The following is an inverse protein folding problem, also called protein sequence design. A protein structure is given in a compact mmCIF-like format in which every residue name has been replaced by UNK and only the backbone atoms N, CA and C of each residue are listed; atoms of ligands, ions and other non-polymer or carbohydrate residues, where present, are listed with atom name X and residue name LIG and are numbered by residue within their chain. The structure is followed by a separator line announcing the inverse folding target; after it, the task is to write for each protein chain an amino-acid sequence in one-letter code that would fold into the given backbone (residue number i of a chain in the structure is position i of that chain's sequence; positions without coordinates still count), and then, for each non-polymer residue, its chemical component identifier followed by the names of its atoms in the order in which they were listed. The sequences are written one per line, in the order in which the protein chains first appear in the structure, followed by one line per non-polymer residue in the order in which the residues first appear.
data_IF_931512744581
#
_entry.id   IF_931512744581
#
_cell.length_a   1.000
_cell.length_b   1.000
_cell.length_c   1.000
_cell.angle_alpha   90.00
_cell.angle_beta   90.00
_cell.angle_gamma   90.00
#
_symmetry.space_group_name_H-M   'P 1'
#
loop_
_entity.id
_entity.type
_entity.pdbx_description
1 polymer ?
#
# COMPACT_ATOMS: atom_id res chain seq x y z
N UNK A 1 -75.55 23.30 -58.71
CA UNK A 1 -74.88 23.37 -57.31
C UNK A 1 -74.60 22.82 -56.74
N UNK A 2 -73.70 21.89 -56.82
CA UNK A 2 -73.09 20.53 -55.97
C UNK A 2 -72.14 21.55 -54.78
N UNK A 3 -72.54 20.46 -53.43
CA UNK A 3 -71.93 20.94 -52.28
C UNK A 3 -71.14 20.31 -52.36
N UNK A 4 -69.45 20.07 -52.00
CA UNK A 4 -68.47 19.31 -51.76
C UNK A 4 -68.63 19.60 -50.39
N UNK A 5 -68.64 18.12 -49.45
CA UNK A 5 -68.29 18.12 -48.28
C UNK A 5 -67.05 17.40 -47.49
N UNK A 6 -66.26 18.37 -47.46
CA UNK A 6 -65.35 18.49 -46.87
C UNK A 6 -64.86 17.35 -45.35
N UNK A 7 -64.82 16.04 -45.44
CA UNK A 7 -64.22 15.02 -44.04
C UNK A 7 -63.09 15.15 -43.77
N UNK A 8 -63.08 16.30 -42.54
CA UNK A 8 -61.21 16.42 -41.76
C UNK A 8 -61.32 14.88 -41.07
N UNK A 9 -60.21 14.44 -41.72
CA UNK A 9 -60.16 13.52 -40.71
C UNK A 9 -59.03 12.89 -40.06
N UNK A 10 -59.13 13.87 -38.96
CA UNK A 10 -58.43 13.81 -37.72
C UNK A 10 -57.61 12.42 -36.84
N UNK A 11 -56.35 12.62 -37.40
CA UNK A 11 -55.07 11.60 -37.27
C UNK A 11 -54.97 12.30 -35.46
N UNK A 12 -55.50 11.24 -34.90
CA UNK A 12 -54.29 11.79 -33.45
C UNK A 12 -53.19 10.61 -33.43
N UNK A 13 -52.14 11.02 -33.55
CA UNK A 13 -51.22 10.28 -33.07
C UNK A 13 -50.74 10.01 -31.83
N UNK A 14 -50.80 9.03 -31.14
CA UNK A 14 -50.77 8.38 -29.93
C UNK A 14 -49.12 8.24 -30.09
N UNK A 15 -48.64 9.30 -29.31
CA UNK A 15 -46.96 9.33 -29.09
C UNK A 15 -47.02 8.48 -28.03
N UNK A 16 -47.05 6.94 -27.75
CA UNK A 16 -46.37 6.33 -26.73
C UNK A 16 -45.34 6.17 -26.50
N UNK A 17 -44.38 7.43 -25.97
CA UNK A 17 -43.66 7.62 -25.14
C UNK A 17 -43.18 6.13 -24.67
N UNK A 18 -42.25 5.96 -25.25
CA UNK A 18 -41.27 4.38 -24.25
C UNK A 18 -40.14 5.36 -23.96
N UNK A 19 -40.73 5.31 -22.25
CA UNK A 19 -39.70 5.89 -21.12
C UNK A 19 -38.79 5.04 -21.06
N UNK A 20 -37.63 4.55 -22.01
CA UNK A 20 -36.78 3.65 -21.41
C UNK A 20 -35.81 4.22 -20.13
N UNK A 21 -36.59 3.58 -19.37
CA UNK A 21 -35.46 3.79 -17.99
C UNK A 21 -34.14 3.41 -18.29
N UNK A 22 -33.36 3.98 -18.57
CA UNK A 22 -31.82 3.91 -18.60
C UNK A 22 -31.77 3.77 -17.37
N UNK A 23 -31.19 2.98 -16.96
CA UNK A 23 -30.47 2.74 -15.66
C UNK A 23 -29.09 3.56 -15.94
N UNK A 24 -29.11 4.91 -15.57
CA UNK A 24 -27.45 4.68 -16.20
C UNK A 24 -26.82 3.88 -15.19
N UNK A 25 -26.12 2.71 -15.71
CA UNK A 25 -25.21 2.02 -14.81
C UNK A 25 -24.28 2.91 -14.32
N UNK A 26 -24.22 2.85 -12.83
CA UNK A 26 -23.51 3.35 -12.21
C UNK A 26 -21.96 3.07 -12.18
N UNK A 27 -21.02 4.07 -12.72
CA UNK A 27 -19.57 3.48 -12.88
C UNK A 27 -19.14 2.93 -11.31
N UNK A 28 -18.35 2.02 -12.09
CA UNK A 28 -17.70 1.41 -10.43
C UNK A 28 -16.15 1.38 -10.62
N UNK A 29 -15.28 1.13 -9.75
CA UNK A 29 -14.06 1.49 -9.67
C UNK A 29 -13.51 0.15 -8.87
N UNK A 30 -12.95 -0.35 -9.02
CA UNK A 30 -12.31 -1.68 -8.48
C UNK A 30 -10.75 -1.38 -7.57
N UNK A 31 -10.47 -1.33 -6.41
CA UNK A 31 -9.25 -1.19 -5.65
C UNK A 31 -8.97 -2.17 -4.92
N UNK A 32 -7.49 -2.11 -5.34
CA UNK A 32 -6.81 -3.15 -4.24
C UNK A 32 -6.24 -2.42 -3.68
N UNK A 33 -5.94 -2.60 -2.16
CA UNK A 33 -5.17 -1.85 -1.43
C UNK A 33 -4.31 -2.76 -0.52
N UNK A 34 -3.28 -1.94 -0.11
CA UNK A 34 -2.45 -2.60 1.17
C UNK A 34 -2.14 -1.84 2.30
N UNK A 35 -2.73 -0.61 2.37
CA UNK A 35 -3.55 0.51 3.70
C UNK A 35 -4.00 -0.90 4.20
N UNK A 36 -4.23 -0.23 5.54
CA UNK A 36 -4.85 -0.16 6.49
C UNK A 36 -6.52 -0.39 5.98
N UNK A 37 -7.44 -1.57 6.75
CA UNK A 37 -8.49 -1.24 6.13
C UNK A 37 -9.01 -0.45 6.83
N UNK A 38 -9.69 0.41 7.99
CA UNK A 38 -9.89 1.34 8.27
C UNK A 38 -9.77 2.89 7.42
N UNK A 39 -8.77 2.84 6.81
CA UNK A 39 -8.17 4.05 6.38
C UNK A 39 -8.50 3.64 4.79
N UNK A 40 -8.18 2.31 4.16
CA UNK A 40 -8.65 2.37 2.90
C UNK A 40 -10.70 2.27 2.83
N UNK A 41 -11.22 1.82 3.63
CA UNK A 41 -12.50 2.15 3.86
C UNK A 41 -13.03 3.52 3.65
N UNK A 42 -12.11 4.63 4.76
CA UNK A 42 -12.42 5.50 4.82
C UNK A 42 -12.12 6.24 3.61
N UNK A 43 -11.42 6.41 2.69
CA UNK A 43 -10.77 6.84 1.37
C UNK A 43 -11.97 6.44 0.32
N UNK A 44 -12.35 5.11 0.43
CA UNK A 44 -13.09 4.57 -0.44
C UNK A 44 -14.30 5.08 -0.95
N UNK A 45 -14.99 5.12 0.86
CA UNK A 45 -16.33 6.19 1.20
C UNK A 45 -16.45 7.32 0.39
N UNK A 46 -15.30 8.00 1.37
CA UNK A 46 -14.98 9.76 0.99
C UNK A 46 -15.50 9.47 -0.59
N UNK A 47 -14.34 8.90 -1.33
CA UNK A 47 -14.21 9.25 -2.81
C UNK A 47 -15.51 8.76 -3.60
N UNK A 48 -16.28 7.53 -3.37
CA UNK A 48 -17.83 7.16 -3.55
C UNK A 48 -18.64 8.32 -3.85
N UNK A 49 -18.47 8.99 -2.40
CA UNK A 49 -19.98 9.83 -2.08
C UNK A 49 -19.38 11.69 -3.08
N UNK A 50 -17.85 11.61 -2.85
CA UNK A 50 -17.58 12.60 -3.73
C UNK A 50 -17.86 12.71 -5.29
N UNK A 51 -17.70 11.49 -5.97
CA UNK A 51 -17.78 11.16 -7.52
C UNK A 51 -18.84 10.32 -8.25
N UNK A 52 -19.92 10.16 -6.74
CA UNK A 52 -21.59 9.52 -7.37
C UNK A 52 -20.91 7.94 -8.24
N UNK A 53 -19.72 7.53 -7.66
CA UNK A 53 -19.46 6.15 -7.89
C UNK A 53 -19.44 4.81 -7.38
N UNK A 54 -19.53 3.76 -7.53
CA UNK A 54 -19.37 2.40 -6.69
C UNK A 54 -17.67 2.17 -6.50
N UNK A 55 -17.41 2.17 -5.38
CA UNK A 55 -15.85 1.41 -5.51
C UNK A 55 -15.96 0.07 -4.90
N UNK A 56 -15.02 -0.64 -5.25
CA UNK A 56 -15.19 -2.13 -5.25
C UNK A 56 -13.92 -2.32 -4.31
N UNK A 57 -13.61 -2.89 -3.00
CA UNK A 57 -12.52 -2.81 -2.36
C UNK A 57 -11.89 -4.30 -1.53
N UNK A 58 -10.59 -4.88 -2.43
CA UNK A 58 -9.94 -5.89 -2.10
C UNK A 58 -8.87 -5.29 -1.45
N UNK A 59 -8.70 -5.95 -0.24
CA UNK A 59 -7.01 -6.14 0.23
C UNK A 59 -5.86 -7.14 -0.60
N UNK A 60 -5.16 -6.49 -0.57
CA UNK A 60 -3.70 -7.26 -1.23
C UNK A 60 -3.05 -8.23 -0.24
N UNK A 61 -3.36 -9.38 -0.74
CA UNK A 61 -3.26 -10.52 0.30
C UNK A 61 -1.65 -10.69 0.72
N UNK A 62 -1.08 -11.03 2.15
CA UNK A 62 0.07 -11.50 2.49
C UNK A 62 0.66 -12.63 1.68
N UNK A 63 1.86 -12.39 1.24
CA UNK A 63 2.42 -13.14 0.24
C UNK A 63 4.15 -12.44 0.29
N UNK A 64 4.88 -13.38 -1.12
CA UNK A 64 5.60 -12.62 -1.89
C UNK A 64 5.59 -12.28 -2.78
N UNK A 65 6.22 -11.18 -3.35
CA UNK A 65 6.19 -10.25 -4.09
C UNK A 65 5.31 -10.55 -5.55
N UNK A 66 5.97 -12.36 -5.94
CA UNK A 66 5.27 -12.27 -7.26
C UNK A 66 3.84 -13.05 -6.75
N UNK A 67 3.78 -13.40 -5.93
CA UNK A 67 2.50 -13.49 -5.42
C UNK A 67 1.04 -12.48 -5.57
N UNK A 68 1.69 -11.26 -4.81
CA UNK A 68 1.13 -10.20 -4.78
C UNK A 68 1.03 -9.83 -5.95
N UNK A 69 1.91 -9.56 -7.01
CA UNK A 69 2.02 -8.98 -8.28
C UNK A 69 0.61 -9.98 -9.07
N UNK A 70 1.01 -11.24 -9.00
CA UNK A 70 -0.06 -12.10 -9.77
C UNK A 70 -1.35 -11.96 -9.35
N UNK A 71 -1.93 -11.96 -8.10
CA UNK A 71 -3.52 -11.26 -7.65
C UNK A 71 -3.89 -9.72 -8.42
N UNK A 72 -2.98 -8.95 -8.16
CA UNK A 72 -2.84 -7.87 -8.83
C UNK A 72 -3.43 -7.74 -10.46
N UNK A 73 -2.43 -8.73 -11.33
CA UNK A 73 -2.16 -8.87 -12.43
C UNK A 73 -4.06 -9.65 -13.19
N UNK A 74 -4.19 -10.15 -11.94
CA UNK A 74 -5.57 -11.66 -11.87
C UNK A 74 -6.58 -10.52 -11.26
N UNK A 75 -6.41 -9.61 -10.56
CA UNK A 75 -7.95 -9.35 -10.37
C UNK A 75 -8.70 -8.15 -11.26
N UNK A 76 -7.91 -7.39 -12.11
CA UNK A 76 -8.13 -6.76 -13.37
C UNK A 76 -8.44 -5.38 -12.39
N UNK A 77 -7.78 -4.77 -11.44
CA UNK A 77 -8.37 -3.46 -10.43
C UNK A 77 -7.59 -2.08 -11.72
N UNK A 78 -8.57 -1.87 -11.39
CA UNK A 78 -8.89 0.53 -11.78
C UNK A 78 -7.19 1.13 -10.79
N UNK A 79 -7.32 0.77 -9.49
CA UNK A 79 -6.23 1.49 -8.50
C UNK A 79 -5.76 0.39 -7.91
N UNK A 80 -4.38 0.72 -7.38
CA UNK A 80 -3.88 -0.13 -6.55
C UNK A 80 -3.19 0.83 -5.33
N UNK A 81 -3.74 0.58 -4.45
CA UNK A 81 -3.62 1.78 -3.22
C UNK A 81 -2.13 1.23 -2.49
N UNK A 82 -1.62 1.92 -1.79
CA UNK A 82 -0.24 1.67 -0.71
C UNK A 82 0.47 0.83 -1.63
N UNK A 83 1.38 0.16 -0.86
CA UNK A 83 2.22 -0.58 -1.77
C UNK A 83 3.93 0.21 -1.22
N UNK A 84 4.90 -0.23 -1.70
CA UNK A 84 6.36 0.24 -1.48
C UNK A 84 6.98 0.73 -3.03
N UNK A 85 7.66 1.66 -3.59
CA UNK A 85 8.47 2.24 -4.26
C UNK A 85 8.87 0.82 -4.99
N UNK A 86 9.58 -0.25 -4.45
CA UNK A 86 10.11 -1.33 -5.58
C UNK A 86 9.06 -2.32 -5.87
N UNK A 87 7.77 -2.55 -5.39
CA UNK A 87 6.53 -2.90 -5.75
C UNK A 87 6.21 -2.72 -6.90
N UNK A 88 6.00 -1.52 -6.93
CA UNK A 88 5.63 -0.01 -8.22
C UNK A 88 6.34 -0.47 -9.54
N UNK A 89 7.96 -0.02 -9.10
CA UNK A 89 9.02 -0.20 -10.24
C UNK A 89 9.05 -1.59 -10.77
N UNK A 90 8.68 -2.78 -10.12
CA UNK A 90 8.69 -4.07 -10.46
C UNK A 90 7.21 -4.17 -11.42
N UNK A 91 6.05 -3.41 -10.88
CA UNK A 91 4.89 -3.55 -11.57
C UNK A 91 4.77 -2.65 -12.78
N UNK A 92 5.18 -1.54 -13.00
CA UNK A 92 6.33 -1.30 -14.00
C UNK A 92 6.90 -1.43 -14.58
N UNK A 93 8.12 -2.43 -15.04
CA UNK A 93 8.63 -3.03 -15.53
C UNK A 93 8.01 -4.17 -16.27
N UNK A 94 6.96 -5.11 -15.64
CA UNK A 94 6.26 -5.70 -16.42
C UNK A 94 4.96 -5.39 -16.98
N UNK A 95 4.83 -4.08 -17.31
CA UNK A 95 3.22 -3.39 -18.13
C UNK A 95 2.39 -3.11 -17.12
N UNK A 96 2.37 -3.15 -16.01
CA UNK A 96 1.17 -3.81 -15.24
C UNK A 96 0.75 -2.51 -14.74
N UNK A 97 1.18 -1.31 -15.00
CA UNK A 97 1.22 -0.12 -14.35
C UNK A 97 0.58 0.58 -15.59
N UNK A 98 -0.56 1.31 -15.62
CA UNK A 98 -0.67 2.32 -16.69
C UNK A 98 -0.46 4.14 -16.38
N UNK A 99 0.44 4.85 -17.43
CA UNK A 99 0.42 6.01 -16.98
C UNK A 99 -1.06 6.61 -16.57
N UNK A 100 -0.51 7.60 -15.74
CA UNK A 100 -2.10 8.58 -15.03
C UNK A 100 -1.45 9.96 -14.63
N UNK A 101 -2.06 10.36 -14.94
CA UNK A 101 -1.23 12.27 -14.25
C UNK A 101 -2.80 12.87 -13.59
N UNK A 102 -2.56 12.58 -12.15
CA UNK A 102 -3.54 13.23 -11.36
C UNK A 102 -3.39 14.44 -11.33
N UNK A 103 -4.87 15.66 -11.07
CA UNK A 103 -4.89 17.16 -11.46
C UNK A 103 -3.88 17.46 -10.62
N UNK A 104 -4.39 17.03 -9.35
CA UNK A 104 -3.09 17.60 -7.90
C UNK A 104 -1.79 16.57 -8.08
N UNK A 105 -1.48 16.00 -8.80
CA UNK A 105 -0.06 15.52 -8.80
C UNK A 105 0.76 16.81 -8.80
N UNK A 106 0.59 17.88 -9.08
CA UNK A 106 1.49 18.84 -9.15
C UNK A 106 1.93 19.50 -7.58
N UNK A 107 1.38 19.17 -6.72
CA UNK A 107 1.32 19.21 -4.98
C UNK A 107 2.40 18.40 -4.22
N UNK A 108 2.72 17.12 -5.24
CA UNK A 108 3.29 15.91 -5.03
C UNK A 108 5.10 16.63 -5.31
N UNK A 109 6.15 16.36 -4.27
CA UNK A 109 7.36 16.73 -4.72
C UNK A 109 7.83 15.51 -5.74
N UNK A 110 8.59 16.13 -6.69
CA UNK A 110 9.34 15.02 -7.93
C UNK A 110 10.06 14.02 -7.10
N UNK A 111 10.54 13.98 -6.20
CA UNK A 111 10.89 12.38 -5.71
C UNK A 111 9.68 11.51 -4.75
N UNK A 112 8.89 12.20 -5.06
CA UNK A 112 7.54 11.21 -4.12
C UNK A 112 6.81 11.12 -5.94
N UNK A 113 7.19 10.81 -6.89
CA UNK A 113 6.46 10.28 -7.86
C UNK A 113 7.40 10.14 -8.99
N UNK A 114 6.61 9.20 -10.16
CA UNK A 114 7.60 8.46 -11.28
C UNK A 114 7.61 9.38 -12.23
N UNK A 115 8.51 9.59 -13.49
CA UNK A 115 8.83 10.17 -14.21
C UNK A 115 7.53 9.83 -15.36
N UNK A 116 6.62 8.70 -15.94
CA UNK A 116 6.24 8.31 -16.64
C UNK A 116 4.79 8.60 -15.92
N UNK A 117 4.64 8.94 -14.85
CA UNK A 117 3.51 9.02 -14.18
C UNK A 117 2.58 7.45 -13.50
N UNK A 118 3.50 6.46 -13.65
CA UNK A 118 2.87 5.06 -13.89
C UNK A 118 2.44 5.02 -12.21
N UNK A 119 2.75 5.49 -11.23
CA UNK A 119 2.31 5.82 -9.73
C UNK A 119 2.89 7.24 -9.22
N UNK A 120 2.35 7.60 -8.10
CA UNK A 120 2.26 8.75 -7.44
C UNK A 120 2.47 8.11 -6.26
N UNK A 121 3.71 9.12 -5.45
CA UNK A 121 3.67 8.72 -3.25
C UNK A 121 2.14 9.38 -2.63
N UNK A 122 1.93 8.58 -1.94
CA UNK A 122 0.44 8.93 -0.83
C UNK A 122 1.32 9.56 0.28
N UNK A 123 1.74 8.92 0.99
CA UNK A 123 2.48 9.43 2.33
C UNK A 123 3.94 8.58 2.54
N UNK A 124 4.72 9.37 3.38
CA UNK A 124 6.35 8.91 3.94
C UNK A 124 5.96 8.06 5.43
N UNK A 125 6.56 7.07 4.69
CA UNK A 125 6.65 6.35 6.14
C UNK A 125 8.36 6.27 6.46
N UNK A 126 8.29 6.23 7.89
CA UNK A 126 9.80 5.61 8.29
C UNK A 126 10.07 4.50 8.67
N UNK A 127 11.01 3.88 8.76
CA UNK A 127 11.61 2.67 9.47
C UNK A 127 12.22 2.84 10.94
N UNK A 128 12.05 2.32 11.78
CA UNK A 128 12.72 2.75 13.16
C UNK A 128 12.82 1.00 13.94
N UNK A 129 13.35 1.65 15.15
CA UNK A 129 12.97 0.65 16.27
C UNK A 129 11.83 0.24 17.35
N UNK A 130 11.10 -0.43 17.34
CA UNK A 130 10.47 -0.59 18.53
C UNK A 130 11.11 -1.27 19.46
N UNK A 131 11.10 -1.14 21.03
CA UNK A 131 11.92 -1.94 21.69
C UNK A 131 11.31 -2.03 23.35
N UNK A 132 11.72 -3.19 23.62
CA UNK A 132 11.26 -3.58 25.16
C UNK A 132 11.86 -2.37 26.09
N UNK A 133 11.74 -1.72 26.88
CA UNK A 133 12.58 -0.92 28.12
C UNK A 133 13.37 -1.82 29.02
N UNK A 134 12.13 -2.87 29.18
CA UNK A 134 12.56 -3.35 30.32
C UNK A 134 14.01 -4.78 29.91
N UNK A 135 13.84 -5.44 28.97
CA UNK A 135 14.66 -6.29 28.38
C UNK A 135 16.14 -5.21 27.92
N UNK A 136 15.68 -4.28 27.52
CA UNK A 136 17.02 -3.31 27.32
C UNK A 136 18.08 -3.01 28.35
N UNK A 137 16.97 -2.71 29.75
CA UNK A 137 17.49 -2.64 30.71
C UNK A 137 18.31 -3.81 32.11
N UNK A 138 18.08 -4.80 31.76
CA UNK A 138 18.35 -6.31 31.41
C UNK A 138 19.59 -6.74 31.20
N UNK A 139 19.63 -6.52 29.79
CA UNK A 139 20.86 -6.66 29.54
C UNK A 139 22.15 -5.38 29.45
N UNK A 140 21.64 -4.28 30.25
CA UNK A 140 22.65 -3.20 30.30
C UNK A 140 22.36 -2.00 29.39
N UNK A 141 21.85 -2.09 28.41
CA UNK A 141 21.69 -1.30 26.97
C UNK A 141 20.95 -0.41 27.14
N UNK A 142 20.96 1.07 26.13
CA UNK A 142 20.55 1.83 25.68
C UNK A 142 19.53 1.17 24.15
N UNK A 143 18.51 2.10 23.80
CA UNK A 143 18.31 1.66 23.07
C UNK A 143 18.78 2.59 21.75
N UNK A 144 18.95 1.69 20.41
CA UNK A 144 19.75 1.73 19.44
C UNK A 144 19.20 3.12 18.93
N UNK A 145 20.40 3.90 18.05
CA UNK A 145 19.88 5.15 17.42
C UNK A 145 20.26 4.90 15.83
N UNK A 146 21.10 4.16 16.11
CA UNK A 146 21.90 3.58 14.47
C UNK A 146 21.43 2.39 14.05
N UNK A 147 21.74 2.18 12.66
CA UNK A 147 21.74 0.45 12.32
C UNK A 147 22.74 -0.25 12.62
N UNK A 148 24.23 0.42 12.88
CA UNK A 148 25.23 -0.06 13.14
C UNK A 148 25.33 -0.78 14.68
N UNK A 149 24.39 -0.18 15.58
CA UNK A 149 24.13 -0.60 16.94
C UNK A 149 23.21 -1.55 16.81
N UNK A 150 22.53 -2.12 16.18
CA UNK A 150 22.15 -3.34 15.79
C UNK A 150 23.07 -4.61 15.73
N UNK A 151 23.89 -4.48 15.29
CA UNK A 151 25.71 -4.89 15.14
C UNK A 151 26.16 -5.26 16.76
N UNK A 152 25.88 -4.97 18.16
CA UNK A 152 26.32 -5.18 18.53
C UNK A 152 26.38 -6.05 19.26
N UNK A 153 26.75 -7.02 20.25
CA UNK A 153 27.53 -8.35 20.02
C UNK A 153 26.06 -9.02 21.15
N UNK A 154 25.81 -7.94 22.13
CA UNK A 154 25.24 -8.03 23.06
C UNK A 154 23.29 -7.96 22.47
N UNK A 155 23.56 -7.62 21.38
CA UNK A 155 22.12 -7.97 20.70
C UNK A 155 22.04 -9.40 19.45
N UNK A 156 22.84 -9.57 19.84
CA UNK A 156 23.12 -11.89 19.23
C UNK A 156 21.06 -12.04 19.91
N UNK A 157 20.55 -12.48 18.73
CA UNK A 157 19.66 -13.31 18.73
C UNK A 157 18.12 -12.67 19.49
N UNK A 158 18.13 -10.57 19.40
CA UNK A 158 17.72 -10.28 20.46
C UNK A 158 16.95 -9.18 19.58
N UNK A 159 17.33 -9.52 18.25
CA UNK A 159 16.45 -8.51 16.92
C UNK A 159 15.36 -9.24 16.23
N UNK A 160 14.08 -8.48 16.01
CA UNK A 160 13.00 -9.33 15.53
C UNK A 160 12.87 -8.37 13.82
N UNK A 161 12.09 -8.64 12.83
CA UNK A 161 11.66 -8.24 11.70
C UNK A 161 10.61 -9.19 10.43
N UNK A 162 10.12 -8.62 9.81
CA UNK A 162 10.02 -9.09 8.95
C UNK A 162 10.14 -9.98 8.17
N UNK A 163 10.25 -10.82 7.48
CA UNK A 163 10.83 -11.38 5.98
C UNK A 163 11.00 -11.13 5.11
N UNK A 164 11.95 -10.60 4.60
CA UNK A 164 12.03 -9.60 3.29
C UNK A 164 12.01 -10.19 1.96
N UNK A 165 11.72 -11.89 1.91
CA UNK A 165 10.88 -12.58 0.94
C UNK A 165 9.35 -12.52 0.99
N UNK A 166 8.84 -11.70 2.23
CA UNK A 166 7.49 -11.39 1.99
C UNK A 166 7.11 -9.89 1.75
N UNK A 167 8.24 -9.30 0.96
CA UNK A 167 8.00 -7.59 0.24
C UNK A 167 7.80 -6.79 1.82
N UNK A 168 7.71 -5.58 1.51
CA UNK A 168 7.21 -4.64 2.24
C UNK A 168 8.26 -3.72 2.93
N UNK A 169 7.68 -3.22 3.76
CA UNK A 169 8.74 -2.55 4.40
C UNK A 169 10.08 -2.75 5.28
N UNK A 170 10.34 -3.73 5.59
CA UNK A 170 11.65 -4.85 6.34
C UNK A 170 12.64 -4.69 5.26
N UNK A 171 12.61 -4.14 4.03
CA UNK A 171 13.20 -3.62 2.55
C UNK A 171 13.96 -2.11 3.07
N UNK A 172 13.15 -1.39 3.65
CA UNK A 172 13.43 0.12 4.45
C UNK A 172 14.77 -0.07 4.80
N UNK A 173 15.05 -0.97 5.28
CA UNK A 173 16.16 -0.71 6.79
C UNK A 173 17.51 -0.50 5.23
N UNK A 174 17.34 -2.27 4.09
CA UNK A 174 18.70 -2.40 3.55
C UNK A 174 18.85 -1.04 2.63
N UNK A 175 17.83 -1.02 1.76
CA UNK A 175 17.70 0.37 1.21
C UNK A 175 17.90 1.71 1.84
N UNK A 176 18.04 2.02 2.73
CA UNK A 176 18.13 3.16 3.73
C UNK A 176 19.85 3.10 3.50
N UNK A 177 20.58 1.70 4.00
CA UNK A 177 21.57 1.71 4.26
C UNK A 177 22.44 1.69 2.40
N UNK A 178 21.71 1.44 1.78
CA UNK A 178 21.97 1.30 0.23
C UNK A 178 22.34 3.19 -0.05
N UNK A 179 21.11 3.60 0.45
CA UNK A 179 21.25 5.30 0.15
C UNK A 179 22.43 5.83 0.71
N UNK A 180 22.25 5.91 1.85
CA UNK A 180 23.71 6.30 2.99
C UNK A 180 24.90 6.10 2.21
N UNK A 181 25.30 4.48 1.70
CA UNK A 181 26.81 4.24 2.27
C UNK A 181 26.93 3.89 0.45
N UNK A 182 26.06 3.39 -0.28
CA UNK A 182 26.08 2.57 -1.35
C UNK A 182 25.89 0.94 -1.13
N UNK A 183 25.90 0.37 -2.31
CA UNK A 183 25.65 -0.99 -2.29
C UNK A 183 26.38 -2.13 -2.10
N UNK A 184 27.97 -1.76 -1.61
CA UNK A 184 28.74 -2.78 -1.26
C UNK A 184 28.62 -2.42 0.09
N UNK A 185 28.42 -1.45 1.10
CA UNK A 185 27.92 -1.76 1.93
C UNK A 185 26.80 -1.77 2.95
N UNK A 186 25.53 -1.57 1.87
CA UNK A 186 24.42 -2.41 2.23
C UNK A 186 24.70 -3.91 2.21
N UNK A 187 25.21 -4.30 1.07
CA UNK A 187 25.13 -5.59 1.43
C UNK A 187 26.56 -6.53 2.23
N UNK A 188 27.16 -5.91 2.85
CA UNK A 188 28.12 -6.51 3.83
C UNK A 188 26.95 -5.95 5.55
N UNK A 189 26.27 -4.85 5.62
CA UNK A 189 25.35 -4.78 6.39
C UNK A 189 24.86 -5.76 6.83
N UNK A 190 23.92 -6.16 5.50
CA UNK A 190 23.12 -7.57 5.47
C UNK A 190 23.46 -8.31 5.67
N UNK A 191 25.04 -9.13 5.58
CA UNK A 191 25.20 -9.98 6.07
C UNK A 191 25.36 -10.43 7.20
N UNK A 192 26.33 -9.18 7.86
CA UNK A 192 26.64 -8.75 9.41
C UNK A 192 25.18 -8.90 10.20
N UNK A 193 24.12 -8.17 9.63
CA UNK A 193 23.25 -8.44 10.41
C UNK A 193 22.31 -10.15 10.50
N UNK A 194 22.28 -10.39 9.07
CA UNK A 194 21.95 -11.94 9.10
C UNK A 194 22.84 -12.72 10.10
N UNK A 195 24.05 -12.79 10.17
CA UNK A 195 24.67 -13.18 11.46
C UNK A 195 24.82 -12.98 12.94
N UNK A 196 24.00 -12.12 12.95
CA UNK A 196 23.29 -12.01 14.88
C UNK A 196 22.15 -12.47 14.63
N UNK A 197 21.79 -13.53 13.80
CA UNK A 197 20.63 -14.31 14.00
C UNK A 197 19.21 -14.09 14.36
N UNK A 198 18.90 -12.86 13.56
CA UNK A 198 17.46 -12.27 14.08
C UNK A 198 16.37 -13.68 13.61
N UNK A 199 14.99 -13.11 14.49
CA UNK A 199 13.91 -13.80 14.47
C UNK A 199 13.52 -13.19 12.90
N UNK A 200 13.10 -13.87 11.54
CA UNK A 200 12.63 -12.86 10.65
C UNK A 200 11.03 -14.23 10.96
N UNK A 201 10.17 -12.72 10.85
CA UNK A 201 8.46 -13.17 10.93
C UNK A 201 7.69 -13.04 9.58
N UNK A 202 6.73 -13.49 9.66
CA UNK A 202 5.67 -13.33 8.96
C UNK A 202 5.13 -12.04 7.84
N UNK A 203 5.03 -11.77 9.71
CA UNK A 203 4.73 -10.05 9.04
C UNK A 203 5.46 -8.78 10.50
N UNK A 204 5.10 -7.36 10.16
CA UNK A 204 5.46 -6.62 10.90
C UNK A 204 4.80 -7.08 12.42
N UNK A 205 3.64 -7.23 12.58
CA UNK A 205 2.89 -7.74 14.30
C UNK A 205 3.24 -8.84 15.01
N UNK A 206 4.03 -9.87 13.81
CA UNK A 206 4.67 -10.80 14.76
C UNK A 206 6.27 -10.58 15.25
N UNK A 207 6.68 -9.52 14.52
CA UNK A 207 7.73 -9.07 15.13
C UNK A 207 7.76 -8.34 16.22
N UNK A 208 6.53 -7.18 15.97
CA UNK A 208 6.01 -6.09 17.26
C UNK A 208 5.71 -7.87 18.40
N UNK A 209 5.18 -8.50 18.17
CA UNK A 209 4.43 -9.63 19.25
C UNK A 209 5.84 -9.81 20.12
N UNK A 210 6.90 -10.56 19.13
CA UNK A 210 8.06 -11.17 19.60
C UNK A 210 8.69 -9.94 20.75
N UNK A 211 8.53 -8.75 20.92
CA UNK A 211 8.98 -7.97 21.49
C UNK A 211 7.99 -8.01 22.41
N UNK A 212 6.61 -7.22 22.41
CA UNK A 212 5.82 -7.26 23.37
C UNK A 212 5.80 -8.44 24.05
N UNK A 213 6.20 -9.15 24.21
CA UNK A 213 6.20 -10.75 25.33
C UNK A 213 7.06 -11.18 25.74
N UNK A 214 8.44 -9.86 25.17
CA UNK A 214 9.52 -10.08 25.92
C UNK A 214 10.49 -11.22 25.02
N UNK A 215 10.30 -11.96 24.26
CA UNK A 215 11.03 -13.36 23.32
C UNK A 215 12.04 -12.60 22.65
N UNK A 216 11.95 -10.77 22.18
CA UNK A 216 13.02 -10.31 21.40
C UNK A 216 12.96 -9.05 22.05
N UNK A 217 13.78 -7.89 22.02
CA UNK A 217 14.35 -6.85 22.79
C UNK A 217 14.19 -5.76 21.73
N UNK A 218 14.36 -6.59 20.76
CA UNK A 218 14.16 -5.21 19.19
C UNK A 218 13.46 -5.99 17.76
N UNK A 219 12.19 -4.56 17.49
CA UNK A 219 11.90 -5.10 16.49
C UNK A 219 12.15 -4.07 15.27
N UNK A 220 12.73 -4.16 14.06
CA UNK A 220 12.72 -3.20 12.63
C UNK A 220 11.23 -3.11 12.30
N UNK A 221 10.48 -1.95 12.38
CA UNK A 221 9.50 -1.76 11.43
C UNK A 221 9.09 -0.46 11.23
N UNK A 222 8.27 -0.17 10.79
CA UNK A 222 7.20 0.93 9.86
C UNK A 222 6.99 1.84 11.20
N UNK A 223 6.55 3.22 11.31
CA UNK A 223 6.19 3.89 12.14
C UNK A 223 4.49 3.64 12.39
N UNK A 224 4.21 3.59 11.25
CA UNK A 224 2.70 3.88 10.72
C UNK A 224 2.39 2.43 11.82
N UNK A 225 2.96 1.24 11.58
CA UNK A 225 2.06 -0.07 12.17
C UNK A 225 2.98 0.35 13.69
N UNK A 226 3.71 1.23 14.07
CA UNK A 226 4.34 1.53 15.64
C UNK A 226 3.16 1.96 16.46
N UNK A 227 2.47 3.07 16.09
CA UNK A 227 1.73 3.93 16.39
C UNK A 227 0.36 3.40 15.78
N UNK A 228 -0.18 2.17 15.86
CA UNK A 228 -1.20 1.58 15.47
C UNK A 228 -1.32 0.67 16.74
N UNK A 229 -0.52 0.96 17.96
CA UNK A 229 0.10 -0.34 19.56
C UNK A 229 -0.87 0.75 20.17
N UNK A 230 -0.75 1.97 20.13
CA UNK A 230 -1.58 2.91 21.11
C UNK A 230 -2.80 3.39 21.09
N UNK A 231 -3.78 2.62 20.52
CA UNK A 231 -5.11 2.58 19.90
C UNK A 231 -5.69 1.57 20.61
#
# INVERSE_FOLDING_TARGET
MKVILVTVLSIVFLCSGCSSNIKEEQKSIKICSSLNETMTDILAEDFAKQQNVKVEVRHLPAGNLDERLNFLREGKFDVWLGGTPEEYYLAGEQKMLRSYRPREAYKVPAEMRENQWRWTGLYVDYIGFLTNRDRLRELGLYAPETWDELLKPELWEETALADFKNGGRSYGMITSIWQLRGEAKAMEYAASFNSQLPLYTASEWEAIEAVRSGRKTIAVVSLSTALQLER
#
